data_IF_920978408687
#
_entry.id   IF_920978408687
#
_cell.length_a   1.000
_cell.length_b   1.000
_cell.length_c   1.000
_cell.angle_alpha   90.00
_cell.angle_beta   90.00
_cell.angle_gamma   90.00
#
_symmetry.space_group_name_H-M   'P 1'
#
loop_
_entity.id
_entity.type
_entity.pdbx_description
1 polymer ?
#
# COMPACT_ATOMS: atom_id res chain seq x y z
N UNK A 1 2.60 -23.39 -5.39
CA UNK A 1 3.68 -23.76 -5.39
C UNK A 1 4.47 -22.62 -6.29
N UNK A 2 5.70 -22.36 -5.25
CA UNK A 2 6.47 -21.44 -5.86
C UNK A 2 8.00 -22.52 -6.89
N UNK A 3 8.18 -21.99 -7.80
CA UNK A 3 9.50 -21.92 -8.67
C UNK A 3 10.18 -20.93 -8.46
N UNK A 4 11.63 -21.34 -7.96
CA UNK A 4 12.88 -19.90 -7.69
C UNK A 4 13.51 -19.67 -9.22
N UNK A 5 13.64 -18.59 -9.40
CA UNK A 5 14.80 -17.95 -10.54
C UNK A 5 16.22 -18.60 -9.99
N UNK A 6 16.68 -19.11 -10.93
CA UNK A 6 18.38 -18.92 -11.27
C UNK A 6 19.27 -18.36 -12.21
N UNK A 7 19.14 -17.12 -11.85
CA UNK A 7 19.44 -16.26 -13.11
C UNK A 7 18.25 -16.12 -14.09
N UNK A 8 18.45 -16.25 -15.41
CA UNK A 8 17.34 -16.13 -16.37
C UNK A 8 16.81 -17.64 -16.51
N UNK A 9 16.87 -18.34 -15.71
CA UNK A 9 16.00 -19.43 -16.05
C UNK A 9 15.21 -19.57 -14.52
N UNK A 10 14.01 -21.06 -14.68
CA UNK A 10 13.64 -20.90 -13.44
C UNK A 10 13.64 -22.56 -13.24
N UNK A 11 13.61 -23.43 -12.01
CA UNK A 11 13.80 -24.32 -11.67
C UNK A 11 12.58 -25.25 -12.33
N UNK A 12 12.88 -26.81 -12.88
CA UNK A 12 12.07 -27.94 -13.56
C UNK A 12 10.93 -28.28 -12.27
N UNK A 13 11.91 -28.17 -10.69
CA UNK A 13 10.66 -28.71 -10.34
C UNK A 13 10.20 -27.40 -9.00
N UNK A 14 9.27 -27.42 -8.08
CA UNK A 14 8.39 -26.48 -7.33
C UNK A 14 9.83 -27.10 -6.19
N UNK A 15 10.14 -25.77 -6.11
CA UNK A 15 11.13 -25.27 -5.03
C UNK A 15 10.05 -25.47 -3.58
N UNK A 16 8.99 -24.79 -3.70
CA UNK A 16 8.27 -25.04 -2.04
C UNK A 16 6.61 -25.05 -2.94
N UNK A 17 6.08 -25.69 -1.93
CA UNK A 17 4.35 -26.02 -2.42
C UNK A 17 3.81 -25.82 -0.91
N UNK A 18 2.45 -25.59 -0.64
CA UNK A 18 1.51 -25.67 0.02
C UNK A 18 0.89 -27.15 0.83
N UNK A 19 1.19 -27.20 1.97
CA UNK A 19 0.25 -28.11 2.29
C UNK A 19 -0.97 -28.66 2.28
N UNK A 20 -1.80 -27.09 2.26
CA UNK A 20 -3.08 -27.02 1.39
C UNK A 20 -3.71 -27.56 0.29
N UNK A 21 -4.70 -28.63 0.12
CA UNK A 21 -5.31 -29.27 -1.14
C UNK A 21 -6.08 -28.61 -1.62
N UNK A 22 -6.69 -28.81 -2.77
CA UNK A 22 -7.64 -28.48 -3.45
C UNK A 22 -7.72 -28.02 -4.77
N UNK A 23 -8.37 -26.86 -5.40
CA UNK A 23 -7.89 -26.55 -6.65
C UNK A 23 -7.75 -25.07 -6.42
N UNK A 24 -6.30 -24.53 -6.28
CA UNK A 24 -6.13 -22.89 -6.36
C UNK A 24 -7.13 -22.10 -7.77
N UNK A 25 -6.61 -21.01 -7.53
CA UNK A 25 -7.86 -20.31 -8.38
C UNK A 25 -7.02 -18.66 -8.54
N UNK A 26 -6.35 -18.89 -7.47
CA UNK A 26 -5.61 -17.34 -7.64
C UNK A 26 -4.42 -17.50 -7.09
N UNK A 27 -3.61 -16.69 -7.18
CA UNK A 27 -1.94 -16.75 -7.15
C UNK A 27 -1.23 -15.17 -7.33
N UNK A 28 -1.30 -14.40 -6.00
CA UNK A 28 -0.91 -12.87 -5.83
C UNK A 28 0.25 -12.63 -5.10
N UNK A 29 1.20 -12.01 -5.27
CA UNK A 29 2.39 -11.62 -4.67
C UNK A 29 1.61 -10.08 -4.00
N UNK A 30 2.11 -9.36 -2.59
CA UNK A 30 1.47 -8.70 -2.09
C UNK A 30 2.64 -8.46 -0.62
N UNK A 31 3.51 -7.54 -0.42
CA UNK A 31 4.23 -6.92 0.70
C UNK A 31 2.56 -6.57 1.70
N UNK A 32 2.48 -7.81 2.66
CA UNK A 32 1.14 -7.69 3.64
C UNK A 32 1.22 -7.19 4.81
N UNK A 33 3.04 -7.41 5.28
CA UNK A 33 3.08 -7.17 6.49
C UNK A 33 4.17 -5.87 6.43
N UNK A 34 4.11 -5.23 5.50
CA UNK A 34 5.50 -4.07 5.17
C UNK A 34 6.68 -4.37 5.77
N UNK A 35 7.32 -5.84 5.97
CA UNK A 35 8.60 -6.38 5.90
C UNK A 35 9.09 -5.92 4.36
N UNK A 36 8.99 -5.26 3.42
CA UNK A 36 9.73 -4.87 2.47
C UNK A 36 10.48 -6.33 1.67
N UNK A 37 9.69 -7.47 1.99
CA UNK A 37 9.73 -8.46 1.00
C UNK A 37 8.22 -9.16 0.58
N UNK A 38 7.95 -9.61 -0.46
CA UNK A 38 6.53 -10.25 -1.44
C UNK A 38 6.05 -10.88 -0.14
N UNK A 39 4.60 -11.06 0.24
CA UNK A 39 4.62 -12.41 0.34
C UNK A 39 3.52 -13.40 -0.66
N UNK A 40 3.29 -14.45 -0.36
CA UNK A 40 2.55 -15.45 -1.08
C UNK A 40 1.06 -15.37 -0.89
N UNK A 41 -0.50 -14.87 -1.76
CA UNK A 41 -1.36 -14.91 -1.36
C UNK A 41 -2.03 -15.29 -1.89
N UNK A 42 -3.24 -16.57 -1.76
CA UNK A 42 -3.58 -17.36 -2.32
C UNK A 42 -5.37 -18.03 -2.06
N UNK A 43 -5.99 -17.76 -3.73
CA UNK A 43 -7.33 -17.86 -3.52
C UNK A 43 -7.20 -19.46 -4.06
N UNK A 44 -9.18 -19.67 -3.70
CA UNK A 44 -8.98 -21.63 -4.13
C UNK A 44 -10.48 -21.53 -4.62
N UNK A 45 -10.82 -22.71 -5.35
CA UNK A 45 -12.57 -22.67 -5.79
C UNK A 45 -13.30 -23.59 -4.56
N UNK A 46 -14.20 -23.20 -3.78
CA UNK A 46 -14.85 -23.88 -3.11
C UNK A 46 -13.93 -23.68 -1.59
N UNK A 47 -12.94 -22.41 -1.15
CA UNK A 47 -12.09 -22.47 -0.35
C UNK A 47 -11.86 -21.42 -0.36
N UNK A 48 -10.92 -21.11 0.55
CA UNK A 48 -10.45 -19.82 1.46
C UNK A 48 -9.31 -19.45 0.89
N UNK A 49 -8.97 -17.75 0.95
CA UNK A 49 -8.17 -16.98 1.09
C UNK A 49 -6.93 -17.43 2.23
N UNK A 50 -5.46 -17.70 1.80
CA UNK A 50 -4.14 -18.43 2.60
C UNK A 50 -3.26 -16.93 2.00
N UNK A 51 -2.51 -16.68 3.22
CA UNK A 51 -1.49 -16.14 3.06
C UNK A 51 -0.43 -16.44 3.64
N UNK A 52 0.65 -17.05 3.03
CA UNK A 52 2.27 -17.21 3.21
C UNK A 52 3.23 -16.44 3.07
N UNK A 53 3.38 -16.52 4.40
CA UNK A 53 4.54 -15.12 5.10
C UNK A 53 6.06 -15.23 4.45
N UNK A 54 6.42 -14.42 3.63
CA UNK A 54 7.83 -14.91 3.31
C UNK A 54 8.65 -14.07 4.12
N UNK A 55 9.70 -14.27 4.40
CA UNK A 55 10.53 -14.31 5.35
C UNK A 55 12.13 -14.47 4.74
N UNK A 56 12.78 -13.58 3.47
CA UNK A 56 13.60 -13.30 3.06
C UNK A 56 13.95 -14.55 2.16
N UNK A 57 12.86 -14.98 1.55
CA UNK A 57 12.53 -16.13 0.27
C UNK A 57 12.39 -17.50 1.08
N UNK A 58 11.59 -17.40 2.25
CA UNK A 58 11.50 -19.01 2.79
C UNK A 58 9.82 -18.61 3.23
N UNK A 59 9.19 -19.26 2.94
CA UNK A 59 7.89 -19.35 3.20
C UNK A 59 7.40 -20.83 3.78
N UNK A 60 6.50 -20.11 4.75
CA UNK A 60 5.71 -21.77 5.41
C UNK A 60 4.83 -22.64 4.63
N UNK A 61 4.89 -23.77 4.91
CA UNK A 61 4.51 -24.45 3.48
C UNK A 61 2.53 -24.38 4.42
N UNK A 62 2.62 -24.51 5.60
CA UNK A 62 1.17 -23.75 6.18
C UNK A 62 0.72 -22.39 5.94
N UNK A 63 -0.32 -22.04 5.80
CA UNK A 63 -0.63 -20.60 5.83
C UNK A 63 -0.03 -19.34 6.92
N UNK A 64 0.36 -18.71 7.05
CA UNK A 64 0.27 -18.13 8.18
C UNK A 64 -0.85 -17.27 8.56
N UNK A 65 -1.96 -17.18 7.89
CA UNK A 65 -3.19 -16.60 7.82
C UNK A 65 -3.97 -17.13 7.31
N UNK A 66 -5.49 -17.45 7.37
CA UNK A 66 -6.25 -17.73 6.48
C UNK A 66 -7.78 -17.04 6.89
N UNK A 67 -8.18 -16.95 6.07
CA UNK A 67 -10.25 -16.20 6.03
C UNK A 67 -10.49 -16.97 6.74
N UNK A 68 -11.73 -16.26 7.53
CA UNK A 68 -12.66 -17.30 8.55
C UNK A 68 -13.61 -18.06 7.56
N UNK A 69 -14.13 -19.15 8.29
CA UNK A 69 -14.55 -20.26 7.18
C UNK A 69 -16.19 -19.29 6.88
N UNK A 70 -16.69 -18.30 6.80
CA UNK A 70 -17.79 -17.67 6.40
C UNK A 70 -17.51 -17.34 5.31
N UNK A 71 -16.34 -16.85 4.82
CA UNK A 71 -15.53 -16.28 3.70
C UNK A 71 -15.13 -17.59 2.46
N UNK A 72 -15.87 -18.81 2.69
CA UNK A 72 -15.33 -19.60 1.55
C UNK A 72 -15.99 -19.83 0.51
N UNK A 73 -15.27 -19.43 -0.44
CA UNK A 73 -15.95 -19.05 -1.85
C UNK A 73 -15.46 -19.80 -3.49
N UNK A 74 -15.51 -19.88 -4.10
CA UNK A 74 -14.44 -19.75 -5.77
C UNK A 74 -13.85 -18.68 -5.55
N UNK A 75 -13.21 -18.37 -5.35
CA UNK A 75 -11.96 -17.07 -5.68
C UNK A 75 -11.41 -16.89 -6.75
N UNK A 76 -11.70 -15.71 -7.47
CA UNK A 76 -11.24 -15.57 -9.07
C UNK A 76 -10.32 -14.50 -8.94
N UNK A 77 -9.92 -13.42 -8.32
CA UNK A 77 -8.64 -12.39 -8.33
C UNK A 77 -8.96 -12.11 -6.76
N UNK A 78 -7.86 -11.60 -6.85
CA UNK A 78 -7.32 -10.99 -5.24
C UNK A 78 -6.57 -9.83 -5.74
N UNK A 79 -6.76 -8.85 -5.35
CA UNK A 79 -6.38 -7.08 -5.26
C UNK A 79 -6.06 -6.54 -4.26
N UNK A 80 -5.01 -5.58 -4.24
CA UNK A 80 -3.93 -4.80 -3.20
C UNK A 80 -4.45 -2.89 -3.19
N UNK A 81 -4.98 -2.44 -2.36
CA UNK A 81 -4.81 -0.99 -2.53
C UNK A 81 -5.06 -0.48 -1.13
N UNK A 82 -5.02 0.46 -0.73
CA UNK A 82 -5.53 1.10 0.73
C UNK A 82 -6.23 1.75 0.56
N UNK A 83 -8.00 0.91 0.61
CA UNK A 83 -9.10 1.65 0.38
C UNK A 83 -9.51 3.01 1.07
N UNK A 84 -9.42 3.01 2.40
CA UNK A 84 -9.58 4.00 3.35
C UNK A 84 -8.47 5.26 3.32
N UNK A 85 -7.23 5.01 3.07
CA UNK A 85 -6.19 5.77 2.67
C UNK A 85 -5.29 6.01 3.26
N UNK A 86 -5.65 5.39 4.77
CA UNK A 86 -5.49 5.33 6.08
C UNK A 86 -3.52 6.36 5.86
N UNK A 87 -2.60 5.16 5.01
CA UNK A 87 -1.27 5.10 5.37
C UNK A 87 -1.06 5.41 3.60
N UNK A 88 -1.77 6.07 2.59
CA UNK A 88 -1.41 6.03 1.80
C UNK A 88 -0.16 7.75 1.81
N UNK A 89 0.81 7.31 0.66
CA UNK A 89 2.45 8.26 0.96
C UNK A 89 2.82 8.41 -0.76
N UNK A 90 2.44 9.70 -0.65
CA UNK A 90 2.80 10.38 -2.24
C UNK A 90 4.28 10.78 -1.99
N UNK A 91 4.92 10.24 -3.41
CA UNK A 91 6.41 10.25 -3.33
C UNK A 91 6.59 10.48 -5.21
N UNK A 92 7.79 10.01 -5.03
CA UNK A 92 8.50 9.85 -6.60
C UNK A 92 9.97 9.24 -6.79
N UNK A 93 10.15 9.16 -7.99
CA UNK A 93 11.34 8.14 -8.11
C UNK A 93 11.99 9.01 -9.56
N UNK A 94 13.70 9.53 -10.00
CA UNK A 94 13.94 9.63 -10.40
C UNK A 94 14.84 9.07 -11.29
N UNK A 95 14.61 9.01 -12.53
CA UNK A 95 15.64 8.44 -13.53
C UNK A 95 16.51 9.30 -14.82
N UNK A 96 18.01 8.86 -14.15
CA UNK A 96 19.15 9.31 -15.33
C UNK A 96 18.76 8.88 -16.48
N UNK A 97 18.54 9.34 -17.83
CA UNK A 97 18.27 8.54 -19.25
C UNK A 97 20.23 8.18 -19.24
N UNK A 98 20.41 7.08 -19.20
CA UNK A 98 21.77 6.74 -20.70
C UNK A 98 20.74 5.63 -21.32
N UNK A 99 21.35 5.84 -22.31
CA UNK A 99 21.01 4.37 -23.52
C UNK A 99 19.26 4.60 -24.54
N UNK A 100 18.84 5.71 -24.19
CA UNK A 100 17.57 5.71 -24.77
C UNK A 100 16.34 4.88 -24.64
N UNK A 101 15.52 4.32 -23.45
CA UNK A 101 15.19 3.72 -23.31
C UNK A 101 13.75 4.74 -22.98
N UNK A 102 12.74 3.82 -22.95
CA UNK A 102 10.98 4.61 -22.97
C UNK A 102 10.60 3.75 -21.89
N UNK A 103 10.79 2.78 -21.32
CA UNK A 103 9.85 1.87 -20.55
C UNK A 103 10.82 2.06 -19.10
N UNK A 104 9.92 2.37 -17.97
CA UNK A 104 10.60 2.64 -16.40
C UNK A 104 9.85 1.61 -15.79
N UNK A 105 10.65 1.00 -15.01
CA UNK A 105 9.97 0.33 -13.81
C UNK A 105 9.80 1.12 -12.34
N UNK A 106 9.20 1.77 -11.78
CA UNK A 106 9.50 1.69 -10.43
C UNK A 106 9.85 0.71 -9.35
N UNK A 107 10.08 0.99 -7.65
CA UNK A 107 11.06 0.20 -6.94
C UNK A 107 9.46 -0.11 -6.55
N UNK A 108 8.43 0.36 -6.78
CA UNK A 108 6.98 -0.09 -5.84
C UNK A 108 6.25 -0.59 -6.76
N UNK A 109 4.91 -1.77 -6.33
CA UNK A 109 4.00 -2.15 -7.12
C UNK A 109 2.61 -2.29 -6.41
N UNK A 110 1.98 -2.21 -6.67
CA UNK A 110 0.39 -2.09 -6.67
C UNK A 110 0.16 -0.56 -6.12
N UNK A 111 0.34 0.26 -6.91
CA UNK A 111 0.18 1.89 -7.27
C UNK A 111 -0.80 1.91 -6.44
N UNK A 112 -1.58 3.42 -6.13
CA UNK A 112 -2.54 3.69 -5.81
C UNK A 112 -2.47 4.53 -7.20
N UNK A 113 -1.47 5.50 -8.02
CA UNK A 113 -1.51 6.78 -8.51
C UNK A 113 -0.36 6.36 -9.48
N UNK A 114 -0.19 7.35 -10.54
CA UNK A 114 0.67 7.94 -11.14
C UNK A 114 -0.17 9.41 -11.25
N UNK A 115 0.23 10.46 -10.48
CA UNK A 115 -0.07 11.67 -10.33
C UNK A 115 0.51 12.28 -11.46
N UNK A 116 2.02 12.53 -11.47
CA UNK A 116 2.40 12.71 -12.89
C UNK A 116 3.85 12.53 -13.39
N UNK A 117 3.74 12.78 -14.79
CA UNK A 117 5.30 12.53 -15.51
C UNK A 117 6.18 13.52 -15.91
N UNK A 118 7.69 13.90 -15.49
CA UNK A 118 7.94 15.23 -15.88
C UNK A 118 9.38 14.23 -16.83
N UNK A 119 9.45 14.85 -17.96
CA UNK A 119 10.59 14.60 -18.93
C UNK A 119 11.62 15.92 -18.79
N UNK A 120 12.52 15.37 -19.11
CA UNK A 120 13.95 16.68 -19.78
C UNK A 120 12.92 18.22 -19.20
N UNK A 121 12.60 17.90 -17.63
CA UNK A 121 12.05 19.41 -17.18
C UNK A 121 10.44 19.80 -17.64
N UNK A 122 10.08 18.86 -18.41
CA UNK A 122 8.49 19.14 -19.07
C UNK A 122 7.72 17.95 -18.56
N UNK A 123 6.44 18.39 -18.32
CA UNK A 123 4.97 17.52 -17.67
C UNK A 123 5.02 17.24 -18.80
N UNK A 124 4.65 16.32 -18.99
CA UNK A 124 4.02 15.46 -19.72
C UNK A 124 2.27 14.87 -19.71
N UNK A 125 1.56 15.28 -20.80
CA UNK A 125 0.20 14.80 -20.89
C UNK A 125 -0.32 13.28 -20.43
N UNK A 126 -1.60 13.09 -20.57
CA UNK A 126 -1.70 11.46 -20.46
C UNK A 126 -1.76 10.64 -21.67
N UNK A 127 -1.89 11.66 -22.80
CA UNK A 127 -1.62 11.18 -24.23
C UNK A 127 -0.15 10.88 -24.55
N UNK A 128 1.04 10.59 -23.57
CA UNK A 128 2.49 11.05 -24.19
C UNK A 128 3.10 10.01 -23.42
N UNK A 129 2.28 8.79 -22.52
CA UNK A 129 2.50 7.88 -21.60
C UNK A 129 1.57 6.74 -21.18
N UNK A 130 1.67 5.58 -21.11
CA UNK A 130 0.94 4.46 -20.35
C UNK A 130 1.71 4.17 -18.88
N UNK A 131 0.71 3.73 -18.28
CA UNK A 131 1.18 2.75 -17.40
C UNK A 131 0.70 1.22 -16.98
N UNK A 132 1.15 1.00 -15.80
CA UNK A 132 0.39 -0.21 -14.99
C UNK A 132 0.87 -0.49 -13.28
N UNK A 133 -0.34 0.19 -12.82
CA UNK A 133 -0.40 0.18 -11.27
C UNK A 133 0.00 -1.25 -10.72
N UNK A 134 -0.40 -1.94 -10.69
CA UNK A 134 -0.33 -3.29 -9.89
C UNK A 134 1.23 -3.70 -10.61
N UNK A 135 1.76 -3.11 -11.62
CA UNK A 135 2.83 -3.80 -11.87
C UNK A 135 4.02 -3.03 -11.69
N UNK A 136 4.04 -1.52 -11.47
CA UNK A 136 4.55 -0.46 -11.12
C UNK A 136 5.63 -0.40 -12.37
N UNK A 137 5.06 0.06 -13.44
CA UNK A 137 5.92 0.79 -14.52
C UNK A 137 5.12 2.18 -15.32
N UNK A 138 5.81 2.60 -15.91
CA UNK A 138 5.21 3.74 -16.90
C UNK A 138 6.37 3.67 -18.20
N UNK A 139 5.53 3.73 -19.02
CA UNK A 139 6.45 3.57 -20.84
C UNK A 139 6.07 4.77 -21.24
N UNK A 140 7.11 5.64 -22.02
CA UNK A 140 6.68 6.68 -22.78
C UNK A 140 6.93 6.43 -24.31
N UNK A 141 5.22 7.64 -24.61
CA UNK A 141 5.87 7.88 -26.20
C UNK A 141 7.00 8.09 -27.03
N UNK A 142 7.88 9.00 -26.66
CA UNK A 142 9.04 9.54 -26.89
C UNK A 142 10.21 9.27 -26.24
N UNK A 143 11.74 9.10 -26.66
CA UNK A 143 12.88 8.35 -25.60
C UNK A 143 12.77 9.86 -25.20
N UNK A 144 13.38 9.82 -23.68
CA UNK A 144 14.11 10.93 -22.98
C UNK A 144 15.14 11.10 -23.30
N UNK A 145 15.80 12.76 -23.23
CA UNK A 145 17.13 12.47 -23.59
C UNK A 145 18.20 12.95 -22.09
N UNK A 146 17.09 13.28 -20.75
CA UNK A 146 18.33 13.38 -19.82
C UNK A 146 17.79 12.53 -18.56
N UNK A 147 16.26 13.10 -18.23
CA UNK A 147 15.65 12.90 -16.88
C UNK A 147 14.49 12.54 -16.85
N UNK A 148 13.71 11.20 -16.59
CA UNK A 148 12.58 11.16 -16.02
C UNK A 148 12.28 11.06 -14.69
N UNK A 149 11.24 11.99 -14.38
CA UNK A 149 10.72 11.90 -13.00
C UNK A 149 9.23 11.81 -12.59
N UNK A 150 8.68 10.12 -12.28
CA UNK A 150 7.37 10.00 -11.96
C UNK A 150 7.10 10.03 -10.46
N UNK A 151 6.49 10.79 -10.15
CA UNK A 151 5.19 11.31 -9.00
C UNK A 151 4.34 10.10 -9.32
N UNK A 152 3.97 9.55 -7.74
CA UNK A 152 3.41 8.37 -7.48
C UNK A 152 2.96 8.31 -6.05
N UNK A 153 1.47 7.37 -5.71
CA UNK A 153 0.94 7.24 -4.48
C UNK A 153 0.96 5.65 -4.14
N UNK A 154 1.50 5.19 -2.97
CA UNK A 154 1.46 3.70 -2.64
C UNK A 154 1.20 3.76 -1.11
N UNK A 155 0.78 2.67 -0.76
CA UNK A 155 0.78 2.43 0.48
C UNK A 155 1.78 1.38 1.14
N UNK A 156 2.38 1.70 2.47
CA UNK A 156 2.54 0.57 2.93
C UNK A 156 1.71 -0.75 3.82
N UNK A 157 0.44 0.06 4.00
CA UNK A 157 -0.98 -0.87 4.57
C UNK A 157 -2.06 -0.88 3.51
N UNK A 158 -1.49 -1.82 2.85
CA UNK A 158 -2.37 -2.54 1.84
C UNK A 158 -3.89 -3.47 2.16
N UNK A 159 -5.23 -3.04 1.78
CA UNK A 159 -6.31 -4.08 2.30
C UNK A 159 -6.32 -5.01 0.92
N UNK A 160 -6.95 -6.15 0.97
CA UNK A 160 -7.14 -6.87 0.27
C UNK A 160 -8.32 -7.10 -0.15
N UNK A 161 -9.04 -7.14 -1.35
CA UNK A 161 -10.35 -7.04 -2.28
C UNK A 161 -10.23 -7.86 -3.02
N UNK A 162 -11.46 -9.13 -2.47
CA UNK A 162 -11.53 -10.07 -3.07
C UNK A 162 -12.59 -9.97 -4.04
N UNK A 163 -12.64 -10.64 -5.17
CA UNK A 163 -13.60 -11.11 -6.23
C UNK A 163 -14.41 -12.81 -6.18
N UNK A 164 -15.05 -13.27 -6.24
CA UNK A 164 -15.79 -14.51 -5.97
C UNK A 164 -16.94 -15.05 -7.08
N UNK A 165 -18.01 -15.97 -7.01
CA UNK A 165 -18.77 -16.60 -7.37
C UNK A 165 -20.56 -16.30 -6.37
N UNK A 166 -19.86 -15.38 -5.21
CA UNK A 166 -21.02 -15.26 -4.28
C UNK A 166 -21.82 -14.28 -4.88
N UNK A 167 -23.15 -13.24 -4.33
CA UNK A 167 -23.15 -11.82 -4.27
C UNK A 167 -22.75 -11.32 -4.20
N UNK A 168 -21.86 -11.11 -3.37
CA UNK A 168 -21.02 -10.18 -2.53
C UNK A 168 -19.08 -10.36 -2.51
N UNK A 169 -18.89 -8.95 -2.88
CA UNK A 169 -17.36 -8.85 -2.80
C UNK A 169 -16.83 -8.69 -1.64
N UNK A 170 -15.48 -9.18 -0.92
CA UNK A 170 -15.21 -8.90 0.31
C UNK A 170 -13.89 -8.07 0.57
N UNK A 171 -14.00 -6.89 1.47
CA UNK A 171 -12.65 -6.15 1.46
C UNK A 171 -12.04 -6.81 2.56
N UNK A 172 -11.11 -7.19 3.06
CA UNK A 172 -9.95 -7.52 3.98
C UNK A 172 -9.57 -6.26 4.53
N UNK A 173 -9.34 -5.59 5.52
CA UNK A 173 -8.71 -4.10 6.03
C UNK A 173 -7.10 -4.75 6.59
N UNK A 174 -6.36 -4.00 6.44
CA UNK A 174 -5.09 -4.13 6.62
C UNK A 174 -4.99 -3.29 8.50
N UNK A 175 -5.32 -4.43 9.49
CA UNK A 175 -5.28 -3.35 10.85
C UNK A 175 -4.10 -3.05 11.40
N UNK A 176 -2.89 -3.91 10.98
CA UNK A 176 -1.28 -3.56 11.41
C UNK A 176 -1.03 -1.72 11.39
N UNK A 177 -1.71 -0.80 10.95
CA UNK A 177 -1.21 0.51 10.84
C UNK A 177 -1.36 1.10 12.01
N UNK A 178 -1.99 0.44 13.30
CA UNK A 178 -2.47 0.83 14.32
C UNK A 178 -1.05 0.71 15.02
N UNK A 179 0.46 0.03 15.03
CA UNK A 179 1.94 -0.34 15.56
C UNK A 179 2.39 0.24 14.73
N UNK A 180 2.27 1.63 13.68
CA UNK A 180 2.72 2.35 12.98
C UNK A 180 3.06 3.96 13.41
N UNK A 181 1.70 4.37 13.91
CA UNK A 181 2.04 5.82 14.38
C UNK A 181 1.16 5.59 15.91
N UNK A 182 1.15 6.95 16.25
CA UNK A 182 1.01 7.10 17.53
C UNK A 182 -0.58 8.02 17.26
N UNK A 183 -1.82 8.21 17.36
CA UNK A 183 -3.19 9.25 17.47
C UNK A 183 -2.91 10.77 17.95
N UNK A 184 -2.65 11.44 16.72
CA UNK A 184 -2.53 12.98 17.07
C UNK A 184 -1.09 13.39 17.64
N UNK A 185 -0.61 12.61 16.87
CA UNK A 185 1.62 12.83 16.87
C UNK A 185 1.39 13.36 15.46
N UNK A 186 0.58 14.18 14.82
CA UNK A 186 0.83 14.58 13.40
C UNK A 186 2.10 15.06 12.73
N UNK A 187 3.20 15.17 13.39
CA UNK A 187 4.19 15.49 12.93
C UNK A 187 5.29 14.23 13.43
N UNK A 188 4.66 13.26 13.67
CA UNK A 188 5.55 12.05 13.34
C UNK A 188 6.88 12.05 14.53
N UNK A 189 6.73 12.84 15.94
CA UNK A 189 7.75 13.16 16.59
C UNK A 189 7.85 12.06 17.75
N UNK A 190 7.13 11.33 17.25
CA UNK A 190 7.02 10.05 18.46
C UNK A 190 5.86 10.82 20.10
N UNK A 191 5.67 11.97 20.16
CA UNK A 191 5.24 12.88 21.26
C UNK A 191 4.09 13.83 20.68
N UNK A 192 2.74 13.35 21.29
CA UNK A 192 1.50 14.24 21.14
C UNK A 192 1.50 15.37 21.79
N UNK A 193 1.69 16.71 21.26
CA UNK A 193 1.84 18.23 22.23
C UNK A 193 1.85 19.45 21.13
N UNK A 194 1.71 20.34 21.44
CA UNK A 194 1.59 21.76 21.18
C UNK A 194 1.93 21.59 19.49
N UNK A 195 3.44 21.23 19.08
CA UNK A 195 3.57 20.94 17.87
C UNK A 195 2.78 20.55 17.07
N UNK A 196 1.83 19.49 16.94
CA UNK A 196 1.10 18.52 16.48
C UNK A 196 0.06 19.42 16.00
N UNK A 197 -0.34 20.16 16.96
CA UNK A 197 -1.67 21.24 16.56
C UNK A 197 -0.89 22.36 15.44
N UNK A 198 0.34 22.80 15.63
CA UNK A 198 0.67 23.72 14.70
C UNK A 198 0.99 23.16 13.42
N UNK A 199 1.19 21.94 13.47
CA UNK A 199 1.86 20.93 12.09
C UNK A 199 0.33 20.97 11.45
N UNK A 200 -0.81 20.28 12.20
CA UNK A 200 -2.08 19.79 11.32
C UNK A 200 -2.19 21.88 10.63
N UNK A 201 -2.62 22.73 11.62
CA UNK A 201 -2.52 23.93 10.95
C UNK A 201 -1.64 24.11 9.65
N UNK A 202 -0.70 24.01 9.70
CA UNK A 202 0.75 24.41 8.83
C UNK A 202 -0.11 23.72 7.38
N UNK A 203 -0.51 22.48 7.52
CA UNK A 203 -0.74 21.48 6.43
C UNK A 203 -2.56 21.56 5.88
N UNK A 204 -3.21 22.36 6.73
CA UNK A 204 -4.14 22.53 6.21
C UNK A 204 -4.18 23.93 5.62
N UNK A 205 -3.06 24.95 5.56
CA UNK A 205 -2.53 25.67 4.92
C UNK A 205 -1.69 25.58 3.82
N UNK A 206 -1.66 24.85 3.15
CA UNK A 206 -0.87 24.00 2.37
C UNK A 206 0.71 23.98 2.42
N UNK A 207 1.20 24.44 3.49
CA UNK A 207 2.37 24.66 4.03
C UNK A 207 4.02 23.74 4.43
N UNK A 208 2.62 22.48 4.21
CA UNK A 208 4.07 21.20 4.88
C UNK A 208 2.83 20.06 4.06
N UNK A 209 3.70 19.18 3.63
CA UNK A 209 3.02 17.89 3.60
C UNK A 209 2.19 17.33 4.45
N UNK A 210 1.05 16.74 4.34
CA UNK A 210 0.16 15.70 5.10
C UNK A 210 1.17 14.91 6.35
N UNK A 211 0.62 14.59 7.39
CA UNK A 211 0.94 13.75 8.51
C UNK A 211 1.11 12.54 7.56
N UNK A 212 2.07 11.81 8.10
CA UNK A 212 2.74 10.58 7.33
C UNK A 212 2.94 9.30 8.49
N UNK A 213 2.02 8.62 8.50
CA UNK A 213 1.25 8.31 8.30
C UNK A 213 -0.27 8.76 8.29
N UNK A 214 -0.95 9.10 6.91
CA UNK A 214 -2.13 10.02 7.02
C UNK A 214 -3.14 10.38 8.82
N UNK A 215 -3.75 9.59 9.34
CA UNK A 215 -4.31 9.08 10.26
C UNK A 215 -3.61 9.45 11.35
N UNK A 216 -2.26 10.13 11.69
CA UNK A 216 -1.47 10.15 12.87
C UNK A 216 -1.85 11.95 13.19
N UNK A 217 -2.52 12.52 11.95
CA UNK A 217 -3.45 13.57 12.06
C UNK A 217 -4.93 13.42 12.50
N UNK A 218 -5.13 12.26 12.72
CA UNK A 218 -6.61 11.91 12.94
C UNK A 218 -6.82 11.83 14.53
N UNK A 219 -7.05 12.64 15.67
CA UNK A 219 -7.31 13.11 16.69
C UNK A 219 -7.97 12.16 18.00
N UNK A 220 -8.98 11.99 16.59
CA UNK A 220 -10.64 12.34 17.37
C UNK A 220 -10.92 11.29 16.99
N UNK A 221 -10.44 10.21 16.30
CA UNK A 221 -10.67 8.68 16.05
C UNK A 221 -12.06 8.75 14.63
N UNK A 222 -12.22 10.00 14.19
CA UNK A 222 -13.40 9.93 13.18
C UNK A 222 -13.05 9.64 11.65
N UNK A 223 -11.77 9.00 11.61
CA UNK A 223 -11.29 8.76 10.21
C UNK A 223 -11.28 9.78 9.28
N UNK A 224 -11.02 11.40 9.93
CA UNK A 224 -11.20 12.41 8.82
C UNK A 224 -10.08 12.97 9.65
N UNK A 225 -8.62 13.58 8.99
CA UNK A 225 -8.19 14.46 9.43
C UNK A 225 -7.89 15.80 8.72
N UNK A 226 -8.88 16.79 9.89
CA UNK A 226 -9.36 17.65 9.05
C UNK A 226 -9.59 18.93 10.66
N UNK A 227 -10.35 19.93 10.46
CA UNK A 227 -10.12 20.99 11.51
C UNK A 227 -10.55 20.66 12.86
N UNK A 228 -11.80 19.21 13.23
CA UNK A 228 -12.38 19.00 14.20
C UNK A 228 -11.09 18.13 15.16
N UNK A 229 -9.71 17.79 14.08
CA UNK A 229 -8.48 17.23 15.24
C UNK A 229 -7.66 18.19 15.82
N UNK A 230 -7.42 19.21 15.35
CA UNK A 230 -6.98 20.78 16.12
C UNK A 230 -7.87 21.41 16.94
N UNK A 231 -9.10 21.08 16.85
CA UNK A 231 -10.17 21.57 17.99
C UNK A 231 -10.12 20.42 18.97
N UNK A 232 -9.67 18.87 18.58
CA UNK A 232 -9.70 17.95 19.91
C UNK A 232 -8.10 18.18 20.30
N UNK A 233 -7.16 18.63 19.75
CA UNK A 233 -5.60 18.41 20.59
C UNK A 233 -5.87 19.57 21.62
N UNK A 234 -6.43 20.73 20.84
CA UNK A 234 -6.63 22.02 21.88
C UNK A 234 -7.43 21.85 23.59
N UNK A 235 -8.81 20.94 22.95
CA UNK A 235 -9.46 20.54 24.10
C UNK A 235 -8.53 20.11 24.75
N UNK A 236 -7.75 18.66 24.71
CA UNK A 236 -7.13 17.24 24.99
C UNK A 236 -5.57 18.37 26.23
N UNK A 237 -5.05 19.04 25.36
CA UNK A 237 -4.14 19.81 25.78
C UNK A 237 -4.45 20.79 26.88
N UNK A 238 -5.86 21.73 26.87
CA UNK A 238 -6.31 22.27 28.33
C UNK A 238 -7.09 21.48 29.28
N UNK A 239 -6.83 20.26 29.38
CA UNK A 239 -7.14 19.57 30.14
C UNK A 239 -8.45 19.06 30.37
N UNK A 240 -9.45 19.53 29.05
CA UNK A 240 -11.05 19.18 29.02
C UNK A 240 -11.48 18.13 28.35
N UNK A 241 -10.14 17.46 27.72
CA UNK A 241 -10.49 16.24 26.18
C UNK A 241 -10.20 14.92 27.12
N UNK A 242 -10.18 13.98 26.39
CA UNK A 242 -9.93 12.44 25.99
C UNK A 242 -8.55 12.69 25.62
N UNK A 243 -7.56 12.01 25.93
CA UNK A 243 -6.29 11.88 25.25
C UNK A 243 -7.14 11.26 23.66
N UNK A 244 -5.85 11.72 23.05
CA UNK A 244 -6.04 11.34 21.14
C UNK A 244 -6.39 9.54 21.35
N UNK A 245 -6.64 9.14 20.11
CA UNK A 245 -7.95 7.82 19.90
C UNK A 245 -7.92 7.45 18.69
N UNK A 246 -7.45 6.00 18.03
CA UNK A 246 -7.49 5.48 17.37
C UNK A 246 -8.65 5.27 16.74
N UNK A 247 -9.37 5.65 15.43
CA UNK A 247 -10.93 5.43 14.88
C UNK A 247 -10.79 3.73 14.49
N UNK A 248 -11.53 3.19 14.10
CA UNK A 248 -11.88 1.83 13.45
C UNK A 248 -11.99 2.29 11.60
N UNK A 249 -10.59 2.73 11.29
CA UNK A 249 -10.25 3.14 9.76
C UNK A 249 -10.14 1.16 9.20
#
# INVERSE_FOLDING_TARGET
KIYFSNGDTLHSSADWQSSTIGYGSEAVFSDVDNDGDYDFITGRWWGRINIYLNSSGNFNINPDWISGASYQSVIENITFCDVDRAAEINTHITFNVENGRRLFYLSDRQLQSIDSVIVDGQHLELSDYCYHLVAGWVSLKDTPSQQVIIYYSNSPHKDMAVSNWDRESYIFTNTNIYESFIAGDANGSGQVSGSDVTYLVSYFKGNVQAPQPYLAGDANGDCLVNGADVTYLVIYFKGFGAPPFYGDC
#
